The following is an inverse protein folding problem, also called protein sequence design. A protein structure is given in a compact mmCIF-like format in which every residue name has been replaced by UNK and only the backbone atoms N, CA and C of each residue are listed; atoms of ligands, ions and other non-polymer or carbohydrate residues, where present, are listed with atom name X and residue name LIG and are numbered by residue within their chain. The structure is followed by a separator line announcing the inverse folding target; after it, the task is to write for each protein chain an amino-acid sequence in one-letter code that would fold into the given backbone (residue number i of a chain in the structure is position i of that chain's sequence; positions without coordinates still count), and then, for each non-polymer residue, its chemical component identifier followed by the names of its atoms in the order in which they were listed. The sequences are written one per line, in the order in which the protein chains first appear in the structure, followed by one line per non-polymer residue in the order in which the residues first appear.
data_IF_863050573964
#
_entry.id   IF_863050573964
#
_cell.length_a   1.000
_cell.length_b   1.000
_cell.length_c   1.000
_cell.angle_alpha   90.00
_cell.angle_beta   90.00
_cell.angle_gamma   90.00
#
_symmetry.space_group_name_H-M   'P 1'
#
loop_
_entity.id
_entity.type
_entity.pdbx_description
1 polymer ?
#
# COMPACT_ATOMS: atom_id res chain seq x y z
N UNK A 1 5.96 -20.81 24.89
CA UNK A 1 5.68 -20.36 24.12
C UNK A 1 4.93 -18.39 24.60
N UNK A 2 4.74 -17.97 24.34
CA UNK A 2 3.97 -16.82 25.09
C UNK A 2 3.09 -16.46 23.99
N UNK A 3 1.30 -16.53 24.12
CA UNK A 3 0.39 -16.14 23.23
C UNK A 3 0.76 -14.32 22.60
N UNK A 4 0.46 -14.54 21.32
CA UNK A 4 0.67 -13.77 20.67
C UNK A 4 -0.45 -12.99 19.99
N UNK A 5 -1.03 -11.82 19.94
CA UNK A 5 -1.97 -11.36 19.34
C UNK A 5 -2.07 -10.81 17.35
N UNK A 6 -2.43 -11.47 16.39
CA UNK A 6 -2.07 -10.83 15.27
C UNK A 6 -3.67 -11.02 14.57
N UNK A 7 -3.60 -10.00 13.39
CA UNK A 7 -3.91 -9.67 13.09
C UNK A 7 -3.81 -10.45 11.10
N UNK A 8 -5.13 -10.95 10.24
CA UNK A 8 -5.23 -11.09 9.41
C UNK A 8 -5.86 -10.69 8.07
N UNK A 9 -6.23 -10.17 7.26
CA UNK A 9 -6.97 -9.83 6.25
C UNK A 9 -7.58 -10.91 5.27
N UNK A 10 -8.37 -10.41 5.22
CA UNK A 10 -9.55 -11.61 4.63
C UNK A 10 -10.18 -11.15 3.43
N UNK A 11 -10.02 -11.82 1.98
CA UNK A 11 -10.62 -10.96 0.52
C UNK A 11 -10.85 -12.33 0.00
N UNK A 12 -12.03 -12.07 -0.92
CA UNK A 12 -12.70 -12.71 -1.72
C UNK A 12 -13.25 -12.17 -3.35
N UNK A 13 -13.16 -12.98 -3.99
CA UNK A 13 -13.24 -12.32 -5.32
C UNK A 13 -14.34 -13.06 -6.45
N UNK A 14 -14.22 -14.65 -6.35
CA UNK A 14 -14.70 -15.65 -6.95
C UNK A 14 -15.83 -16.50 -6.07
N UNK A 15 -16.80 -16.75 -7.22
CA UNK A 15 -17.87 -17.73 -6.45
C UNK A 15 -19.29 -17.01 -5.42
N UNK A 16 -19.21 -17.57 -4.08
CA UNK A 16 -20.07 -17.23 -3.53
C UNK A 16 -18.72 -16.75 -2.48
N UNK A 17 -18.25 -15.45 -2.12
CA UNK A 17 -17.25 -14.77 -1.62
C UNK A 17 -17.92 -14.48 -0.14
N UNK A 18 -18.72 -14.87 0.41
CA UNK A 18 -19.45 -14.34 1.60
C UNK A 18 -19.23 -15.87 2.14
N UNK A 19 -19.34 -16.76 1.78
CA UNK A 19 -19.29 -18.42 2.20
C UNK A 19 -17.87 -18.89 2.24
N UNK A 20 -17.04 -18.51 0.94
CA UNK A 20 -15.67 -18.98 1.65
C UNK A 20 -14.86 -17.80 2.57
N UNK A 21 -15.64 -16.57 2.80
CA UNK A 21 -15.08 -15.49 4.18
C UNK A 21 -15.77 -16.13 5.52
N UNK A 22 -16.75 -16.38 5.46
CA UNK A 22 -17.31 -17.12 6.82
C UNK A 22 -17.06 -18.46 7.28
N UNK A 23 -16.37 -19.48 6.08
CA UNK A 23 -15.68 -20.51 6.27
C UNK A 23 -14.46 -20.69 6.58
N UNK A 24 -13.72 -19.80 6.05
CA UNK A 24 -12.41 -20.00 6.15
C UNK A 24 -12.19 -19.04 8.00
N UNK A 25 -13.30 -18.36 8.25
CA UNK A 25 -13.06 -17.91 9.87
C UNK A 25 -13.78 -18.97 10.73
N UNK A 26 -14.57 -20.08 9.85
CA UNK A 26 -14.69 -21.33 11.09
C UNK A 26 -13.75 -22.08 11.14
N UNK A 27 -12.61 -22.12 9.56
CA UNK A 27 -11.73 -23.44 10.07
C UNK A 27 -10.04 -22.61 10.67
N UNK A 28 -10.23 -20.80 10.91
CA UNK A 28 -9.48 -20.69 11.61
C UNK A 28 -9.45 -20.74 12.78
N UNK A 29 -11.07 -20.54 13.53
CA UNK A 29 -11.53 -20.80 14.70
C UNK A 29 -11.36 -22.29 15.18
N UNK A 30 -11.57 -23.46 14.47
CA UNK A 30 -11.33 -24.47 14.45
C UNK A 30 -9.64 -25.25 14.47
N UNK A 31 -8.81 -24.54 14.14
CA UNK A 31 -6.94 -24.73 14.29
C UNK A 31 -6.48 -24.20 15.42
N UNK A 32 -6.02 -25.76 15.94
CA UNK A 32 -4.95 -25.59 17.03
C UNK A 32 -4.41 -24.53 17.35
N UNK A 33 -4.50 -24.28 18.70
CA UNK A 33 -3.27 -23.18 19.15
C UNK A 33 -3.77 -21.63 18.71
N UNK A 34 -4.97 -21.52 17.37
CA UNK A 34 -5.45 -20.00 17.36
C UNK A 34 -6.98 -20.06 18.37
N UNK A 35 -7.30 -18.56 18.38
CA UNK A 35 -8.29 -18.28 18.95
C UNK A 35 -9.12 -17.43 18.03
N UNK A 36 -10.01 -17.39 17.54
CA UNK A 36 -10.35 -15.97 16.79
C UNK A 36 -10.99 -15.30 17.80
N UNK A 37 -10.85 -13.91 18.06
CA UNK A 37 -11.08 -13.33 19.12
C UNK A 37 -12.54 -12.12 18.36
N UNK A 38 -12.32 -11.91 17.01
CA UNK A 38 -13.10 -11.09 16.83
C UNK A 38 -12.93 -10.74 14.81
N UNK A 39 -13.93 -9.95 14.61
CA UNK A 39 -13.78 -9.94 12.62
C UNK A 39 -14.88 -8.55 12.48
N UNK A 40 -13.95 -7.45 11.73
CA UNK A 40 -14.86 -6.22 11.43
C UNK A 40 -15.85 -6.49 10.48
N UNK A 41 -16.41 -5.94 9.87
CA UNK A 41 -17.80 -5.83 8.88
C UNK A 41 -16.71 -6.24 7.82
N UNK A 42 -17.79 -7.18 6.75
CA UNK A 42 -17.22 -7.49 5.29
C UNK A 42 -17.71 -6.72 4.31
N UNK A 43 -16.71 -5.75 4.13
CA UNK A 43 -17.17 -4.53 2.94
C UNK A 43 -16.69 -5.40 1.44
N UNK A 44 -17.11 -4.52 0.65
CA UNK A 44 -17.49 -4.63 -1.18
C UNK A 44 -16.59 -3.72 -1.33
N UNK A 45 -15.74 -3.84 -2.36
CA UNK A 45 -13.94 -3.00 -2.75
C UNK A 45 -14.15 -3.48 -4.17
N UNK A 46 -13.26 -2.64 -5.08
CA UNK A 46 -12.88 -2.50 -6.25
C UNK A 46 -11.39 -3.32 -6.17
N UNK A 47 -11.28 -4.45 -6.96
CA UNK A 47 -10.54 -5.32 -7.45
C UNK A 47 -9.03 -3.82 -7.88
N UNK A 48 -8.10 -3.76 -6.91
CA UNK A 48 -6.60 -3.12 -7.14
C UNK A 48 -5.86 -3.66 -8.68
N UNK A 49 -6.61 -4.30 -9.20
CA UNK A 49 -5.75 -4.79 -10.22
C UNK A 49 -5.80 -4.12 -11.52
N UNK A 50 -5.00 -4.56 -12.51
CA UNK A 50 -4.51 -3.73 -14.02
C UNK A 50 -5.87 -3.71 -14.69
N UNK A 51 -6.18 -5.45 -14.63
CA UNK A 51 -7.30 -6.06 -15.87
C UNK A 51 -8.99 -5.94 -14.59
N UNK A 52 -9.47 -5.46 -15.81
CA UNK A 52 -11.07 -6.07 -14.86
C UNK A 52 -11.48 -7.12 -14.39
N UNK A 53 -11.70 -6.88 -12.90
CA UNK A 53 -11.75 -8.25 -12.41
C UNK A 53 -13.02 -7.83 -11.65
N UNK A 54 -13.83 -9.00 -10.61
CA UNK A 54 -15.03 -8.93 -10.03
C UNK A 54 -14.16 -8.05 -8.80
N UNK A 55 -15.46 -7.51 -8.17
CA UNK A 55 -15.56 -6.85 -6.73
C UNK A 55 -14.83 -7.79 -5.25
N UNK A 56 -13.84 -7.65 -4.69
CA UNK A 56 -13.47 -8.16 -3.47
C UNK A 56 -15.09 -8.02 -2.30
N UNK A 57 -14.83 -9.08 -1.58
CA UNK A 57 -15.47 -8.49 -0.24
C UNK A 57 -14.32 -9.10 0.84
N UNK A 58 -14.18 -8.43 1.91
CA UNK A 58 -13.05 -7.54 2.76
C UNK A 58 -13.33 -7.94 4.01
N UNK A 59 -12.15 -8.10 4.64
CA UNK A 59 -12.48 -8.01 6.32
C UNK A 59 -11.35 -8.48 6.76
N UNK A 60 -11.45 -7.74 8.07
CA UNK A 60 -10.08 -8.22 8.99
C UNK A 60 -10.75 -8.80 10.29
N UNK A 61 -9.36 -9.95 10.33
CA UNK A 61 -10.07 -10.82 11.75
C UNK A 61 -8.56 -10.60 12.79
N UNK A 62 -8.97 -11.00 14.09
CA UNK A 62 -7.76 -10.63 15.29
C UNK A 62 -7.78 -12.06 16.02
N UNK A 63 -6.52 -12.11 16.29
CA UNK A 63 -6.53 -13.69 16.06
C UNK A 63 -5.76 -13.95 17.83
N UNK A 64 -5.81 -14.55 18.89
CA UNK A 64 -5.02 -15.17 19.91
C UNK A 64 -4.80 -15.78 19.02
N UNK A 65 -2.60 -15.84 19.83
CA UNK A 65 -2.27 -17.74 18.94
C UNK A 65 -1.04 -17.94 19.72
N UNK A 66 -0.76 -19.20 19.85
CA UNK A 66 0.36 -20.04 20.13
C UNK A 66 1.37 -20.71 19.37
N UNK A 67 1.17 -20.17 17.97
CA UNK A 67 1.86 -20.64 17.15
C UNK A 67 2.81 -19.44 16.33
N UNK A 68 3.92 -19.69 16.61
CA UNK A 68 5.57 -19.11 15.77
C UNK A 68 4.59 -18.17 14.29
N UNK A 69 4.85 -16.58 13.96
CA UNK A 69 4.54 -16.23 12.87
C UNK A 69 4.49 -16.66 11.27
N UNK A 70 5.30 -17.69 11.27
CA UNK A 70 5.66 -18.80 10.29
C UNK A 70 4.67 -20.10 10.24
N UNK A 71 4.45 -20.21 11.37
CA UNK A 71 3.29 -21.71 11.21
C UNK A 71 1.82 -21.26 11.59
N UNK A 72 1.71 -19.52 11.98
CA UNK A 72 0.39 -18.91 11.24
C UNK A 72 -0.02 -19.15 9.50
N UNK A 73 1.10 -18.00 8.98
CA UNK A 73 1.19 -18.05 7.96
C UNK A 73 1.20 -19.50 7.12
N UNK A 74 1.77 -20.44 7.71
CA UNK A 74 1.12 -21.93 6.83
C UNK A 74 0.24 -22.25 6.81
N UNK A 75 -0.14 -21.94 7.89
CA UNK A 75 -1.70 -22.55 8.69
C UNK A 75 -2.81 -21.87 7.64
N UNK A 76 -3.00 -20.28 7.75
CA UNK A 76 -3.57 -19.62 6.74
C UNK A 76 -3.48 -20.36 5.20
N UNK A 77 -2.31 -20.07 4.54
CA UNK A 77 -2.25 -21.12 3.19
C UNK A 77 -2.44 -22.48 3.01
N UNK A 78 -2.60 -23.40 4.04
CA UNK A 78 -3.50 -24.55 4.02
C UNK A 78 -4.90 -24.23 4.06
N UNK A 79 -4.83 -23.63 4.86
CA UNK A 79 -6.80 -23.14 4.75
C UNK A 79 -7.21 -22.10 3.62
N UNK A 80 -6.24 -21.48 2.82
CA UNK A 80 -6.70 -21.03 1.27
C UNK A 80 -6.81 -22.31 0.25
N UNK A 81 -5.49 -23.32 0.34
CA UNK A 81 -5.32 -24.50 -0.59
C UNK A 81 -6.88 -25.09 -0.09
N UNK A 82 -7.28 -25.71 0.87
CA UNK A 82 -8.59 -26.09 0.96
C UNK A 82 -10.01 -25.64 0.79
N UNK A 83 -9.81 -24.19 0.65
CA UNK A 83 -11.00 -23.53 0.01
C UNK A 83 -10.68 -23.49 -1.46
N UNK A 84 -9.62 -23.89 -2.05
CA UNK A 84 -9.84 -23.96 -3.65
C UNK A 84 -9.26 -23.17 -4.07
N UNK A 85 -8.19 -22.36 -3.37
CA UNK A 85 -7.21 -21.32 -3.98
C UNK A 85 -6.46 -21.96 -5.27
N UNK A 86 -6.07 -21.54 -6.25
CA UNK A 86 -5.17 -22.37 -6.96
C UNK A 86 -4.13 -21.01 -7.45
N UNK A 87 -2.72 -21.33 -6.87
CA UNK A 87 -1.87 -20.24 -7.42
C UNK A 87 -1.55 -19.97 -8.69
N UNK A 88 -1.95 -19.15 -9.50
CA UNK A 88 -1.96 -18.94 -10.66
C UNK A 88 -1.34 -18.02 -11.29
N UNK A 89 -0.55 -17.15 -10.23
CA UNK A 89 0.54 -15.76 -10.48
C UNK A 89 -0.27 -14.77 -9.50
N UNK A 90 0.38 -13.40 -9.83
CA UNK A 90 -0.05 -12.39 -8.68
C UNK A 90 -1.54 -11.53 -9.26
N UNK A 91 -2.08 -11.60 -8.36
CA UNK A 91 -3.23 -10.30 -9.25
C UNK A 91 -4.22 -11.11 -10.21
N UNK A 92 -4.55 -12.85 -9.71
CA UNK A 92 -5.64 -13.77 -10.48
C UNK A 92 -6.59 -13.27 -9.42
N UNK A 93 -8.01 -13.25 -9.85
CA UNK A 93 -9.30 -13.85 -9.34
C UNK A 93 -9.22 -15.06 -8.18
N UNK A 94 -9.52 -15.15 -7.01
CA UNK A 94 -9.48 -16.02 -5.74
C UNK A 94 -10.35 -16.29 -5.12
N UNK A 95 -10.83 -17.61 -4.74
CA UNK A 95 -11.95 -18.19 -3.47
C UNK A 95 -11.62 -17.30 -2.43
N UNK A 96 -10.07 -17.24 -1.63
CA UNK A 96 -10.44 -16.75 -0.37
C UNK A 96 -8.38 -15.96 -0.23
N UNK A 97 -8.32 -15.22 0.08
CA UNK A 97 -6.79 -14.46 0.04
C UNK A 97 -6.67 -14.54 2.01
N UNK A 98 -6.01 -15.31 2.64
CA UNK A 98 -5.54 -14.89 4.04
C UNK A 98 -4.17 -14.27 4.59
N UNK A 99 -3.97 -13.05 4.08
CA UNK A 99 -2.81 -12.23 4.17
C UNK A 99 -2.53 -11.71 6.30
N UNK A 100 -1.39 -12.64 6.53
CA UNK A 100 -0.63 -11.88 8.11
C UNK A 100 -0.36 -10.05 7.81
N UNK A 101 -1.26 -9.72 8.67
CA UNK A 101 -1.27 -8.32 8.86
C UNK A 101 0.05 -7.96 9.34
N UNK A 102 -0.04 -7.94 10.47
CA UNK A 102 0.37 -7.79 11.72
C UNK A 102 0.31 -9.09 12.65
N UNK A 103 1.88 -9.21 13.46
CA UNK A 103 1.91 -10.04 14.73
C UNK A 103 2.75 -10.00 15.51
N UNK A 104 1.75 -9.65 16.89
CA UNK A 104 2.63 -8.82 18.10
C UNK A 104 2.59 -7.70 17.57
N UNK A 105 4.52 -7.14 17.79
CA UNK A 105 5.10 -6.07 17.18
C UNK A 105 6.41 -6.52 16.51
N UNK A 106 6.06 -7.70 16.57
CA UNK A 106 7.41 -8.51 15.40
C UNK A 106 7.39 -8.15 14.01
N UNK A 107 8.85 -7.54 13.32
CA UNK A 107 9.05 -7.18 12.21
C UNK A 107 9.91 -8.17 11.72
N UNK A 108 9.61 -8.58 10.55
CA UNK A 108 10.10 -10.18 9.86
C UNK A 108 10.30 -9.19 8.13
N UNK A 109 11.33 -9.88 7.94
CA UNK A 109 11.87 -9.58 6.55
C UNK A 109 12.37 -11.06 6.14
N UNK A 110 11.74 -11.51 5.31
CA UNK A 110 12.13 -12.55 4.67
C UNK A 110 11.32 -12.87 3.49
N UNK A 111 11.90 -13.61 2.10
CA UNK A 111 11.27 -14.15 0.68
C UNK A 111 9.64 -14.40 1.14
N UNK A 112 9.41 -14.78 2.26
CA UNK A 112 8.08 -16.08 1.89
C UNK A 112 7.38 -15.32 2.98
N UNK A 113 7.34 -14.13 3.63
CA UNK A 113 6.64 -13.37 5.01
C UNK A 113 7.30 -12.32 5.41
N UNK A 114 6.76 -11.37 5.38
CA UNK A 114 7.09 -9.67 5.77
C UNK A 114 5.97 -9.56 6.66
N UNK A 115 6.10 -9.40 7.54
CA UNK A 115 5.85 -8.57 8.91
C UNK A 115 6.39 -6.97 9.38
N UNK A 116 5.33 -5.79 9.31
CA UNK A 116 4.03 -5.92 9.33
C UNK A 116 3.99 -5.89 8.12
N UNK A 117 2.70 -6.53 6.83
CA UNK A 117 2.24 -6.56 5.49
C UNK A 117 2.83 -5.75 5.18
N UNK A 118 3.44 -5.52 4.09
CA UNK A 118 4.13 -4.58 2.86
C UNK A 118 3.10 -3.51 3.02
N UNK A 119 1.90 -3.73 1.86
CA UNK A 119 1.11 -2.88 1.36
C UNK A 119 -0.49 -2.62 2.53
N UNK A 120 -0.08 -2.80 3.67
CA UNK A 120 -1.51 -3.07 4.67
C UNK A 120 -1.67 -1.56 4.96
N UNK A 121 -0.95 -0.92 4.92
CA UNK A 121 -1.15 0.81 5.10
C UNK A 121 -1.46 1.79 3.94
N UNK A 122 -1.41 1.17 2.49
CA UNK A 122 -1.81 1.93 1.90
C UNK A 122 -3.33 1.13 1.13
N UNK A 123 -3.79 0.31 1.40
CA UNK A 123 -5.46 -0.05 1.12
C UNK A 123 -6.60 0.12 2.63
N UNK A 124 -7.09 0.68 1.95
CA UNK A 124 -8.32 1.30 2.15
C UNK A 124 -9.04 0.87 3.37
N UNK A 125 -9.32 -0.72 2.59
CA UNK A 125 -10.70 -1.86 3.71
C UNK A 125 -9.62 -2.30 4.51
N UNK A 126 -7.79 -2.58 4.46
CA UNK A 126 -7.59 -2.94 5.54
C UNK A 126 -7.58 -1.88 6.53
N UNK A 127 -7.54 -0.90 6.35
CA UNK A 127 -7.04 0.25 7.66
C UNK A 127 -8.75 -0.06 7.99
N UNK A 128 -9.47 0.10 7.11
CA UNK A 128 -10.92 0.12 7.96
C UNK A 128 -11.24 -0.77 8.52
N UNK A 129 -11.00 -2.18 8.48
CA UNK A 129 -10.81 -3.03 9.58
C UNK A 129 -10.51 -3.08 10.50
N UNK A 130 -9.08 -2.57 10.29
CA UNK A 130 -7.96 -2.47 11.84
C UNK A 130 -8.72 -1.45 12.60
N UNK A 131 -8.86 -0.73 12.28
CA UNK A 131 -9.57 0.86 13.06
C UNK A 131 -11.35 0.31 13.62
N UNK A 132 -11.80 -0.74 13.42
CA UNK A 132 -12.89 -1.43 13.82
C UNK A 132 -12.71 -2.07 15.02
N UNK A 133 -11.32 -3.09 15.01
CA UNK A 133 -11.00 -4.05 15.83
C UNK A 133 -9.43 -2.82 16.88
N UNK A 134 -9.02 -2.32 16.33
CA UNK A 134 -7.81 -1.43 17.31
C UNK A 134 -7.40 -0.43 16.57
N UNK A 135 -8.17 0.80 16.53
CA UNK A 135 -7.61 1.92 15.69
C UNK A 135 -6.11 2.57 16.12
N UNK A 136 -6.18 2.34 17.61
CA UNK A 136 -5.25 3.17 18.42
C UNK A 136 -4.11 2.24 18.34
N UNK A 137 -3.93 1.08 17.66
CA UNK A 137 -2.75 0.35 17.71
C UNK A 137 -1.59 0.93 16.68
N UNK A 138 -0.51 0.90 17.35
CA UNK A 138 0.19 1.51 16.54
C UNK A 138 1.15 0.32 15.26
N UNK A 139 0.94 0.78 14.14
CA UNK A 139 1.99 0.38 12.97
C UNK A 139 3.56 0.37 13.61
N UNK A 140 4.41 -1.19 13.89
CA UNK A 140 5.51 -1.38 14.15
C UNK A 140 6.59 -0.78 13.83
N UNK A 141 6.95 -0.67 12.68
CA UNK A 141 7.80 -0.03 11.78
C UNK A 141 6.92 1.97 11.18
N UNK A 142 5.97 1.86 11.47
CA UNK A 142 6.01 3.22 10.90
C UNK A 142 5.49 4.30 12.37
N UNK A 143 5.16 4.07 13.94
CA UNK A 143 5.24 4.58 14.71
C UNK A 143 3.87 5.66 15.20
N UNK A 144 2.60 4.80 13.80
CA UNK A 144 1.44 5.70 14.01
C UNK A 144 0.72 5.05 13.73
N UNK A 145 -0.15 5.57 14.76
CA UNK A 145 -1.95 4.68 14.90
C UNK A 145 -2.40 4.51 13.46
N UNK A 146 -3.40 3.30 13.40
CA UNK A 146 -4.19 2.86 12.22
C UNK A 146 -5.04 3.83 11.96
N UNK A 147 -6.03 4.97 12.93
CA UNK A 147 -7.29 5.80 12.45
C UNK A 147 -6.25 7.30 11.99
N UNK A 148 -4.74 7.17 12.22
CA UNK A 148 -3.42 8.30 11.63
C UNK A 148 -3.52 7.68 9.84
N UNK A 149 -3.21 6.51 10.40
CA UNK A 149 -2.60 5.63 8.36
C UNK A 149 -4.10 6.27 7.75
N UNK A 150 -5.06 5.61 8.61
CA UNK A 150 -6.83 6.07 7.71
C UNK A 150 -6.68 7.17 7.03
N UNK A 151 -6.66 7.92 8.07
CA UNK A 151 -6.72 9.48 7.82
C UNK A 151 -6.20 10.04 6.71
N UNK A 152 -4.48 10.06 6.71
CA UNK A 152 -3.20 10.01 5.86
C UNK A 152 -4.36 9.78 4.62
N UNK A 153 -4.69 8.23 4.44
CA UNK A 153 -4.62 7.71 3.25
C UNK A 153 -6.05 8.24 2.32
N UNK A 154 -7.32 8.55 3.65
CA UNK A 154 -8.68 9.45 2.77
C UNK A 154 -9.20 9.22 1.98
N UNK A 155 -9.29 7.30 2.41
CA UNK A 155 -10.42 6.64 1.57
C UNK A 155 -10.01 6.50 0.28
N UNK A 156 -8.65 6.96 0.21
CA UNK A 156 -8.17 6.50 -1.40
C UNK A 156 -7.70 5.09 -1.12
N UNK A 157 -7.19 4.45 -2.40
CA UNK A 157 -6.09 3.05 -2.22
C UNK A 157 -4.79 3.44 -3.28
N UNK A 158 -4.01 2.77 -2.39
CA UNK A 158 -2.59 3.13 -3.57
C UNK A 158 -2.23 1.90 -3.82
N UNK A 159 -2.40 1.55 -5.20
CA UNK A 159 -2.45 0.34 -6.46
C UNK A 159 -1.28 0.63 -7.36
N UNK A 160 -0.24 0.28 -7.28
CA UNK A 160 0.99 0.09 -8.22
C UNK A 160 0.15 -0.24 -9.55
N UNK A 161 -0.30 0.15 -10.26
CA UNK A 161 -1.20 -0.09 -11.70
C UNK A 161 -0.07 -0.10 -12.78
N UNK A 162 0.84 -2.08 -12.48
CA UNK A 162 2.14 -1.76 -13.89
C UNK A 162 1.59 -1.45 -14.86
N UNK A 163 0.19 -1.21 -16.10
CA UNK A 163 0.02 -1.00 -16.60
C UNK A 163 -0.37 0.42 -17.30
N UNK A 164 -0.28 1.59 -15.88
CA UNK A 164 -0.22 2.74 -15.97
C UNK A 164 1.41 3.50 -15.59
N UNK A 165 1.67 4.62 -15.98
CA UNK A 165 2.62 5.28 -15.94
C UNK A 165 2.49 5.91 -14.16
N UNK A 166 3.27 5.63 -13.42
CA UNK A 166 3.63 6.26 -11.85
C UNK A 166 4.29 7.83 -11.82
N UNK A 167 3.63 8.50 -11.08
CA UNK A 167 4.35 9.60 -11.12
C UNK A 167 4.68 9.99 -9.34
N UNK A 168 5.84 9.83 -8.95
CA UNK A 168 6.13 10.31 -7.80
C UNK A 168 6.42 11.93 -7.49
N UNK A 169 5.60 12.86 -6.86
CA UNK A 169 6.29 14.11 -6.70
C UNK A 169 6.58 14.01 -4.98
N UNK A 170 7.96 14.93 -5.29
CA UNK A 170 8.37 14.77 -3.89
C UNK A 170 8.31 16.49 -3.61
N UNK A 171 7.49 16.89 -2.42
CA UNK A 171 6.96 18.23 -2.34
C UNK A 171 7.58 18.80 -0.83
N UNK A 172 8.35 20.27 -1.54
CA UNK A 172 8.82 20.70 0.10
C UNK A 172 9.19 22.09 0.24
N UNK A 173 9.92 22.76 1.03
CA UNK A 173 10.32 24.20 0.79
C UNK A 173 11.42 24.04 0.34
N UNK A 174 11.98 25.16 -0.35
CA UNK A 174 13.67 25.32 -1.11
C UNK A 174 14.63 24.69 0.05
N UNK A 175 15.58 24.02 -0.05
CA UNK A 175 16.85 23.36 0.76
C UNK A 175 16.74 22.23 1.51
N UNK A 176 15.13 22.05 1.57
CA UNK A 176 14.43 20.29 2.27
C UNK A 176 15.45 19.21 1.91
N UNK A 177 15.93 19.25 0.50
CA UNK A 177 16.94 17.96 0.34
C UNK A 177 16.06 16.71 -0.74
N UNK A 178 15.01 18.24 -1.39
CA UNK A 178 13.77 17.08 -2.30
C UNK A 178 14.44 16.24 -3.66
N UNK A 179 15.71 17.48 -4.06
CA UNK A 179 16.44 16.52 -5.62
C UNK A 179 17.57 15.25 -4.84
N UNK A 180 17.80 15.81 -4.32
CA UNK A 180 18.58 14.33 -3.04
C UNK A 180 18.18 13.74 -2.41
N UNK A 181 16.78 13.41 -2.63
CA UNK A 181 15.86 12.48 -2.17
C UNK A 181 15.48 11.41 -3.73
N UNK A 182 14.84 12.52 -4.61
CA UNK A 182 14.50 12.29 -5.63
C UNK A 182 15.37 11.19 -6.61
N UNK A 183 16.39 11.84 -6.57
CA UNK A 183 18.08 10.88 -7.31
C UNK A 183 18.25 9.94 -6.40
N UNK A 184 18.20 9.39 -5.30
CA UNK A 184 18.21 8.52 -4.33
C UNK A 184 16.59 7.69 -4.53
N UNK A 185 16.18 8.01 -4.80
CA UNK A 185 15.12 7.24 -4.77
C UNK A 185 14.85 6.44 -6.71
N UNK A 186 15.07 7.20 -7.44
CA UNK A 186 15.42 7.17 -8.91
C UNK A 186 16.40 5.73 -9.03
N UNK A 187 17.75 6.28 -8.42
CA UNK A 187 18.74 5.24 -8.39
C UNK A 187 18.56 3.92 -7.43
N UNK A 188 17.24 4.05 -6.92
CA UNK A 188 16.93 2.84 -5.98
C UNK A 188 15.60 1.48 -6.77
N UNK A 189 14.81 2.79 -7.53
CA UNK A 189 13.58 1.99 -8.30
C UNK A 189 14.48 2.02 -9.58
N UNK A 190 15.64 2.31 -10.69
CA UNK A 190 16.07 2.32 -11.78
C UNK A 190 15.03 2.73 -12.60
N UNK A 191 14.53 4.30 -12.19
CA UNK A 191 13.84 4.95 -13.20
C UNK A 191 14.03 6.31 -13.42
N UNK A 192 13.74 6.78 -14.35
CA UNK A 192 13.89 8.32 -14.75
C UNK A 192 13.37 9.54 -13.44
N UNK A 193 14.03 10.67 -13.31
CA UNK A 193 14.02 11.87 -12.36
C UNK A 193 13.19 12.57 -13.05
N UNK A 194 12.72 13.56 -12.87
CA UNK A 194 12.47 14.70 -13.49
C UNK A 194 12.51 16.16 -12.70
N UNK A 195 13.04 16.92 -13.00
CA UNK A 195 13.82 17.61 -12.39
C UNK A 195 14.07 19.01 -12.43
N UNK A 196 12.98 19.94 -11.94
CA UNK A 196 12.80 21.83 -12.60
C UNK A 196 14.12 22.01 -13.24
N UNK A 197 13.98 22.56 -14.09
CA UNK A 197 15.25 23.22 -14.91
C UNK A 197 15.46 24.78 -14.22
N UNK A 198 16.01 24.92 -13.18
CA UNK A 198 16.16 25.70 -12.62
C UNK A 198 17.13 26.32 -12.84
N UNK A 199 17.95 26.03 -13.74
CA UNK A 199 19.70 26.77 -14.28
C UNK A 199 19.07 27.49 -16.08
N UNK A 200 17.80 26.67 -16.59
CA UNK A 200 17.35 27.02 -17.66
C UNK A 200 16.44 28.45 -17.90
N UNK A 201 15.70 28.57 -15.74
CA UNK A 201 15.38 29.63 -16.21
C UNK A 201 15.70 31.11 -16.47
N UNK A 202 15.23 31.89 -17.47
CA UNK A 202 15.71 33.17 -17.53
C UNK A 202 15.15 34.39 -16.44
N UNK A 203 14.61 34.29 -15.21
CA UNK A 203 13.87 34.83 -14.65
C UNK A 203 14.57 34.91 -13.46
N UNK A 204 14.94 33.64 -12.91
CA UNK A 204 15.42 33.48 -11.92
C UNK A 204 16.62 34.47 -11.16
N UNK A 205 17.49 35.03 -11.76
CA UNK A 205 18.40 35.49 -11.66
C UNK A 205 17.87 36.96 -10.82
N UNK A 206 16.76 37.48 -11.53
CA UNK A 206 16.12 38.94 -10.97
C UNK A 206 15.39 38.92 -9.88
N UNK A 207 14.60 37.72 -9.41
CA UNK A 207 13.72 37.39 -8.57
C UNK A 207 14.58 37.10 -7.76
N UNK A 208 15.38 36.45 -7.62
CA UNK A 208 16.75 36.64 -6.54
C UNK A 208 17.15 37.59 -6.00
N UNK A 209 17.64 38.56 -7.09
CA UNK A 209 17.61 40.34 -6.84
C UNK A 209 16.67 40.66 -6.31
N UNK A 210 15.35 40.32 -6.17
CA UNK A 210 14.30 41.44 -5.50
C UNK A 210 13.57 41.60 -6.74
N UNK A 211 13.50 41.39 -8.17
CA UNK A 211 12.71 42.16 -8.80
C UNK A 211 11.24 41.25 -8.13
N UNK A 212 10.19 41.50 -7.74
CA UNK A 212 9.27 40.47 -7.42
C UNK A 212 7.98 40.45 -8.41
N UNK A 213 7.80 41.37 -9.55
CA UNK A 213 7.69 41.67 -10.51
C UNK A 213 7.52 40.74 -11.85
N UNK A 214 8.92 39.90 -11.75
CA UNK A 214 9.55 38.66 -12.43
C UNK A 214 8.90 37.10 -11.89
N UNK A 215 8.36 37.17 -10.47
CA UNK A 215 8.10 36.21 -10.12
C UNK A 215 7.02 35.00 -10.66
N UNK A 216 6.08 35.58 -10.96
CA UNK A 216 4.94 35.14 -11.46
C UNK A 216 5.58 34.10 -13.13
N UNK A 217 6.17 35.25 -13.68
CA UNK A 217 6.67 34.76 -15.36
C UNK A 217 7.74 33.58 -14.89
N UNK A 218 8.52 33.66 -13.58
CA UNK A 218 9.39 32.50 -13.43
C UNK A 218 8.32 31.15 -12.93
N UNK A 219 7.80 31.71 -12.21
CA UNK A 219 6.43 30.27 -11.99
C UNK A 219 6.20 29.69 -13.26
N UNK A 220 5.60 30.47 -14.57
CA UNK A 220 5.12 30.08 -15.49
C UNK A 220 5.67 29.82 -16.22
N UNK A 221 6.98 29.55 -16.31
CA UNK A 221 8.24 29.11 -16.63
C UNK A 221 8.53 27.67 -16.15
N UNK A 222 8.32 27.16 -14.62
CA UNK A 222 8.47 26.34 -14.46
C UNK A 222 7.06 25.19 -14.75
N UNK A 223 6.02 25.53 -14.99
CA UNK A 223 4.62 24.88 -14.94
C UNK A 223 5.00 24.56 -16.95
N UNK A 224 5.37 25.59 -17.19
CA UNK A 224 5.45 25.18 -18.85
C UNK A 224 6.30 24.03 -19.37
N UNK A 225 7.51 23.92 -18.72
CA UNK A 225 8.52 22.91 -18.25
C UNK A 225 8.24 21.48 -17.95
N UNK A 226 7.47 21.54 -16.73
CA UNK A 226 6.94 20.39 -15.98
C UNK A 226 5.54 20.24 -17.21
N UNK A 227 4.96 20.47 -17.44
CA UNK A 227 4.04 20.14 -18.74
C UNK A 227 4.43 19.40 -19.94
N UNK A 228 5.36 20.13 -19.76
CA UNK A 228 6.46 19.45 -21.50
C UNK A 228 7.13 18.48 -20.59
N UNK A 229 7.41 18.09 -19.60
CA UNK A 229 8.53 16.56 -18.65
C UNK A 229 6.99 15.89 -18.24
N UNK A 230 5.74 16.32 -18.69
CA UNK A 230 4.87 15.13 -18.16
C UNK A 230 3.96 14.52 -19.48
N UNK A 231 4.82 15.19 -21.01
CA UNK A 231 4.08 14.39 -21.31
C UNK A 231 4.11 13.07 -22.21
N UNK A 232 2.58 12.49 -22.44
CA UNK A 232 2.28 11.57 -22.51
C UNK A 232 3.14 10.15 -23.51
N UNK A 233 3.59 11.07 -24.30
CA UNK A 233 5.11 10.34 -24.90
C UNK A 233 6.56 9.94 -24.09
N UNK A 234 6.58 10.84 -23.02
CA UNK A 234 7.81 9.90 -22.18
C UNK A 234 7.44 9.14 -21.01
N UNK A 235 6.34 9.40 -20.78
CA UNK A 235 5.30 8.68 -19.53
C UNK A 235 4.68 7.30 -19.91
N UNK A 236 5.57 6.30 -20.24
CA UNK A 236 5.29 4.92 -20.36
C UNK A 236 4.62 4.03 -19.41
N UNK A 237 3.42 3.11 -20.06
CA UNK A 237 2.81 2.25 -18.96
C UNK A 237 4.26 1.33 -18.70
N UNK A 238 3.80 1.21 -17.58
CA UNK A 238 4.83 0.46 -16.25
C UNK A 238 5.72 0.83 -15.76
N UNK A 239 6.41 2.29 -16.34
CA UNK A 239 7.12 2.96 -16.03
C UNK A 239 6.97 3.98 -14.78
N UNK A 240 8.03 4.02 -13.54
CA UNK A 240 7.94 4.73 -12.46
C UNK A 240 8.89 6.14 -13.04
N UNK A 241 8.47 7.13 -12.34
CA UNK A 241 8.97 8.34 -12.25
C UNK A 241 9.10 9.63 -11.67
N UNK A 242 9.88 9.79 -10.70
CA UNK A 242 10.19 10.73 -9.88
C UNK A 242 10.16 12.22 -10.17
N UNK A 243 9.60 13.52 -9.56
CA UNK A 243 9.96 14.78 -9.76
C UNK A 243 9.80 15.24 -8.97
N UNK A 244 10.99 16.19 -8.42
CA UNK A 244 11.24 16.80 -7.27
C UNK A 244 10.06 18.61 -7.49
#
# INVERSE_FOLDING_TARGET
MVEQTAYIGLGSNMGDRKSYIDKALEMIAAAKRIELCRSSNIIETEALASTRQPKFLNAVAELKTMLGAKDLHKTLSNIECELGRTRRGHWWPRTIDLDLLLFGEEILQNPDLTIPHPQMHLRSFVLNGLCQLNGNLLHPVMGVSFNELRARLNGGDFAIQPDKPQLVSIAGNIGAGKTTLANRLASRFGCEVLLEPYDENPFMPEVYAGKKELALDSQLFFLTARIEQLNPNRLQAGTICISD
#
